data_IF_335056245381
#
_entry.id   IF_335056245381
#
_cell.length_a   1.000
_cell.length_b   1.000
_cell.length_c   1.000
_cell.angle_alpha   90.00
_cell.angle_beta   90.00
_cell.angle_gamma   90.00
#
_symmetry.space_group_name_H-M   'P 1'
#
loop_
_entity.id
_entity.type
_entity.pdbx_description
1 polymer ?
#
# COMPACT_ATOMS: atom_id res chain seq x y z
N UNK A 1 10.21 13.44 -66.55
CA UNK A 1 10.46 12.79 -68.11
C UNK A 1 9.35 11.70 -67.63
N UNK A 2 8.48 11.65 -68.26
CA UNK A 2 7.49 10.41 -68.05
C UNK A 2 6.79 10.11 -67.04
N UNK A 3 5.71 10.09 -67.03
CA UNK A 3 4.56 9.34 -66.67
C UNK A 3 4.64 7.82 -66.85
N UNK A 4 3.78 7.07 -65.48
CA UNK A 4 2.87 5.80 -66.20
C UNK A 4 2.11 5.54 -64.65
N UNK A 5 1.19 5.73 -64.15
CA UNK A 5 -0.32 5.41 -64.62
C UNK A 5 0.11 4.32 -65.17
N UNK A 6 -1.31 3.15 -64.30
CA UNK A 6 -2.29 2.25 -64.56
C UNK A 6 -2.49 1.45 -63.46
N UNK A 7 -4.09 1.74 -62.91
CA UNK A 7 -4.93 1.12 -62.26
C UNK A 7 -5.28 -0.10 -61.56
N UNK A 8 -5.98 0.31 -60.57
CA UNK A 8 -6.76 -0.75 -59.83
C UNK A 8 -8.37 -1.29 -60.88
N UNK A 9 -8.12 -2.48 -60.54
CA UNK A 9 -9.56 -2.59 -59.78
C UNK A 9 -9.99 -4.11 -59.20
N UNK A 10 -10.19 -4.26 -57.78
CA UNK A 10 -11.68 -4.15 -56.96
C UNK A 10 -11.94 -6.05 -57.42
N UNK A 11 -12.31 -6.11 -55.74
CA UNK A 11 -12.73 -7.12 -54.74
C UNK A 11 -12.11 -8.57 -55.06
N UNK A 12 -12.43 -9.48 -53.78
CA UNK A 12 -12.31 -9.86 -53.28
C UNK A 12 -12.62 -10.18 -51.88
N UNK A 13 -14.02 -9.80 -51.08
CA UNK A 13 -14.99 -9.89 -49.58
C UNK A 13 -14.60 -11.74 -49.35
N UNK A 14 -14.15 -11.81 -48.75
CA UNK A 14 -13.91 -13.01 -47.52
C UNK A 14 -14.33 -12.23 -46.23
N UNK A 15 -15.53 -12.71 -45.72
CA UNK A 15 -16.35 -12.22 -44.43
C UNK A 15 -15.23 -13.29 -43.13
N UNK A 16 -14.44 -12.35 -42.76
CA UNK A 16 -13.77 -13.47 -41.53
C UNK A 16 -15.18 -13.12 -40.43
N UNK A 17 -15.81 -13.61 -40.15
CA UNK A 17 -16.91 -14.18 -38.99
C UNK A 17 -15.83 -13.69 -37.73
N UNK A 18 -16.02 -12.26 -36.80
CA UNK A 18 -14.79 -12.10 -35.66
C UNK A 18 -16.00 -13.36 -34.61
N UNK A 19 -15.92 -14.29 -34.22
CA UNK A 19 -15.81 -15.04 -33.12
C UNK A 19 -15.75 -14.18 -32.13
N UNK A 20 -17.02 -13.67 -31.57
CA UNK A 20 -17.20 -12.98 -30.27
C UNK A 20 -17.33 -13.84 -29.19
N UNK A 21 -16.28 -14.05 -28.65
CA UNK A 21 -15.77 -14.92 -27.21
C UNK A 21 -16.57 -14.19 -26.65
N UNK A 22 -17.40 -13.89 -25.83
CA UNK A 22 -17.83 -13.43 -24.62
C UNK A 22 -17.73 -13.99 -24.11
N UNK A 23 -16.53 -13.51 -22.99
CA UNK A 23 -15.81 -14.28 -21.80
C UNK A 23 -15.85 -13.04 -20.90
N UNK A 24 -16.63 -13.16 -19.80
CA UNK A 24 -16.84 -12.75 -18.45
C UNK A 24 -16.15 -11.65 -18.17
N UNK A 25 -16.77 -10.34 -17.86
CA UNK A 25 -16.62 -9.41 -16.92
C UNK A 25 -16.63 -9.85 -15.34
N UNK A 26 -15.56 -10.03 -15.08
CA UNK A 26 -15.25 -10.74 -13.82
C UNK A 26 -14.99 -8.72 -13.38
N UNK A 27 -16.34 -8.13 -12.63
CA UNK A 27 -16.52 -7.08 -12.15
C UNK A 27 -15.38 -7.21 -10.97
N UNK A 28 -14.40 -7.23 -10.93
CA UNK A 28 -14.18 -7.05 -9.86
C UNK A 28 -14.36 -6.67 -8.58
N UNK A 29 -15.13 -6.80 -7.71
CA UNK A 29 -15.68 -6.57 -6.07
C UNK A 29 -14.13 -6.03 -5.82
N UNK A 30 -13.21 -5.28 -6.20
CA UNK A 30 -12.56 -4.89 -4.66
C UNK A 30 -13.66 -4.57 -3.60
N UNK A 31 -13.13 -5.27 -2.44
CA UNK A 31 -14.07 -5.41 -1.22
C UNK A 31 -12.77 -4.59 -0.37
N UNK A 32 -12.47 -3.54 -1.16
CA UNK A 32 -11.40 -2.56 -0.69
C UNK A 32 -12.17 -2.34 0.77
N UNK A 33 -11.68 -2.84 2.06
CA UNK A 33 -11.72 -2.59 3.47
C UNK A 33 -11.81 -1.06 3.37
N UNK A 34 -12.84 0.06 3.27
CA UNK A 34 -12.63 1.09 3.17
C UNK A 34 -12.25 1.61 5.09
N UNK A 35 -10.95 1.19 5.25
CA UNK A 35 -9.72 1.46 6.28
C UNK A 35 -10.04 3.00 6.21
N UNK A 36 -10.53 3.83 7.37
CA UNK A 36 -10.49 5.05 8.03
C UNK A 36 -9.12 5.93 7.55
N UNK A 37 -9.09 6.72 7.11
CA UNK A 37 -8.01 7.75 6.57
C UNK A 37 -7.22 7.79 7.75
N UNK A 38 -5.89 7.80 8.58
CA UNK A 38 -5.52 8.08 9.81
C UNK A 38 -5.26 9.49 9.83
N UNK A 39 -5.52 9.96 10.95
CA UNK A 39 -5.46 11.41 11.17
C UNK A 39 -4.39 12.04 12.15
N UNK A 40 -4.08 10.91 12.92
CA UNK A 40 -2.99 10.57 14.24
C UNK A 40 -1.86 9.97 13.80
N UNK A 41 -0.52 10.18 14.11
CA UNK A 41 0.54 9.61 14.38
C UNK A 41 0.48 7.97 14.85
N UNK A 42 -0.32 7.90 15.50
CA UNK A 42 -0.81 6.86 16.18
C UNK A 42 -1.52 5.53 15.27
N UNK A 43 -2.74 6.66 14.98
CA UNK A 43 -3.51 5.37 13.93
C UNK A 43 -2.48 5.32 12.70
N UNK A 44 -2.24 6.37 12.13
CA UNK A 44 -1.11 5.89 10.87
C UNK A 44 0.09 4.92 11.27
N UNK A 45 0.47 4.97 12.43
CA UNK A 45 1.57 3.60 12.49
C UNK A 45 1.00 2.20 12.79
N UNK A 46 -0.47 2.59 13.88
CA UNK A 46 -1.26 1.03 13.50
C UNK A 46 -1.58 0.87 12.01
N UNK A 47 -1.69 1.52 11.46
CA UNK A 47 -2.46 1.27 9.74
C UNK A 47 -0.51 0.66 9.22
N UNK A 48 0.53 1.37 9.70
CA UNK A 48 1.80 0.88 9.41
C UNK A 48 1.96 -0.66 9.58
N UNK A 49 1.78 -1.23 10.71
CA UNK A 49 1.65 -2.00 11.27
C UNK A 49 0.87 -2.89 11.24
N UNK A 50 -0.21 -3.08 10.80
CA UNK A 50 -1.54 -3.87 10.26
C UNK A 50 -0.88 -4.23 8.41
N UNK A 51 -0.31 -2.98 7.45
CA UNK A 51 -0.04 -3.30 6.95
C UNK A 51 1.25 -4.33 6.54
N UNK A 52 2.38 -3.89 7.35
CA UNK A 52 2.93 -4.79 7.08
C UNK A 52 2.83 -6.42 7.75
N UNK A 53 2.32 -6.11 8.79
CA UNK A 53 1.93 -8.28 9.26
C UNK A 53 0.72 -8.59 7.97
N UNK A 54 0.24 -7.94 7.33
CA UNK A 54 -1.12 -7.91 6.14
C UNK A 54 -2.17 -9.31 6.64
N UNK A 55 -2.47 -8.14 8.21
CA UNK A 55 -3.90 -8.28 9.41
C UNK A 55 -4.80 -7.21 9.14
N UNK A 56 -5.93 -7.90 9.45
CA UNK A 56 -7.13 -6.77 9.67
C UNK A 56 -7.05 -6.09 10.87
N UNK A 57 -6.46 -7.03 11.68
CA UNK A 57 -6.56 -6.51 13.13
C UNK A 57 -5.96 -6.20 13.87
N UNK A 58 -5.23 -5.99 14.73
CA UNK A 58 -4.26 -5.53 15.71
C UNK A 58 -4.45 -5.67 17.20
N UNK A 59 -4.36 -6.41 18.23
CA UNK A 59 -4.60 -5.95 19.60
C UNK A 59 -3.02 -4.69 19.92
N UNK A 60 -3.65 -3.78 20.09
CA UNK A 60 -2.62 -2.38 20.77
C UNK A 60 -2.64 -2.61 22.10
N UNK A 61 -1.49 -2.62 22.54
CA UNK A 61 -1.12 -2.28 23.69
C UNK A 61 -0.61 -0.83 24.34
N UNK A 62 0.14 -1.02 24.77
CA UNK A 62 0.76 0.52 25.53
C UNK A 62 1.55 1.63 24.08
N UNK A 63 0.65 2.51 24.01
CA UNK A 63 1.10 3.72 22.25
C UNK A 63 1.58 4.86 23.36
N UNK A 64 3.22 5.30 22.62
CA UNK A 64 3.69 6.25 23.06
C UNK A 64 3.81 7.38 21.63
N UNK A 65 3.17 8.35 21.81
CA UNK A 65 3.20 9.28 20.44
C UNK A 65 3.85 10.11 20.90
N UNK A 66 4.76 11.05 19.61
CA UNK A 66 5.61 12.02 19.48
C UNK A 66 5.11 13.34 18.57
N UNK A 67 3.86 13.56 17.96
CA UNK A 67 3.62 14.17 16.87
C UNK A 67 4.40 15.55 16.99
N UNK A 68 4.88 16.30 17.98
CA UNK A 68 5.81 17.36 18.40
C UNK A 68 7.56 17.39 17.93
N UNK A 69 8.11 15.88 17.37
CA UNK A 69 9.51 15.94 17.15
C UNK A 69 9.47 15.96 15.60
N UNK A 70 10.97 15.87 15.69
CA UNK A 70 11.07 15.77 13.95
C UNK A 70 12.54 14.48 13.83
N UNK A 71 11.77 13.94 12.58
CA UNK A 71 10.20 13.74 11.88
C UNK A 71 9.26 13.63 13.48
N UNK A 72 8.01 13.95 13.39
CA UNK A 72 6.91 13.37 13.97
C UNK A 72 7.06 11.42 14.35
N UNK A 73 6.53 11.11 14.96
CA UNK A 73 6.41 9.70 15.11
C UNK A 73 5.72 9.15 16.54
N UNK A 74 5.40 7.94 16.63
CA UNK A 74 4.52 7.09 17.53
C UNK A 74 5.82 5.60 17.64
N UNK A 75 5.44 5.04 19.00
CA UNK A 75 5.83 3.72 19.10
C UNK A 75 4.73 2.67 19.82
N UNK A 76 4.31 1.63 19.18
CA UNK A 76 3.37 1.19 20.07
C UNK A 76 4.03 -0.73 19.70
N UNK A 77 2.92 -1.11 21.11
CA UNK A 77 3.42 -2.00 21.41
C UNK A 77 1.82 -3.11 21.00
N UNK A 78 2.11 -4.46 20.03
CA UNK A 78 0.65 -5.03 19.70
C UNK A 78 1.21 -6.31 19.73
N UNK A 79 -0.33 -7.28 19.55
CA UNK A 79 -0.20 -8.66 19.33
C UNK A 79 -1.22 -8.79 17.96
N UNK A 80 -0.66 -9.77 17.21
CA UNK A 80 -2.13 -10.76 16.50
C UNK A 80 -2.20 -11.46 17.17
N UNK A 81 -2.44 -11.92 18.17
CA UNK A 81 -3.43 -12.75 19.06
C UNK A 81 -4.65 -11.55 19.55
N UNK A 82 -5.83 -11.98 19.32
CA UNK A 82 -6.72 -11.16 19.37
C UNK A 82 -7.40 -11.16 21.02
N UNK A 83 -6.86 -12.60 21.52
CA UNK A 83 -7.37 -13.11 22.92
C UNK A 83 -5.96 -12.75 23.55
N UNK A 84 -4.94 -12.08 23.30
CA UNK A 84 -3.34 -11.85 24.32
C UNK A 84 -4.01 -10.94 25.86
N UNK A 85 -3.32 -11.61 26.65
CA UNK A 85 -3.77 -10.41 28.24
C UNK A 85 -2.83 -9.20 27.81
N UNK A 86 -2.74 -8.13 28.38
CA UNK A 86 -2.50 -6.62 28.41
C UNK A 86 -0.85 -7.14 28.62
N UNK A 87 -0.53 -8.20 29.49
CA UNK A 87 0.78 -8.12 29.94
C UNK A 87 1.76 -9.10 28.71
N UNK A 88 0.98 -9.56 27.94
CA UNK A 88 1.53 -10.29 26.49
C UNK A 88 1.54 -9.80 25.20
N UNK A 89 1.16 -8.42 25.09
CA UNK A 89 1.17 -7.32 24.46
C UNK A 89 2.94 -6.89 24.38
N UNK A 90 3.55 -7.55 23.43
CA UNK A 90 5.07 -7.13 23.64
C UNK A 90 5.38 -6.79 22.92
N UNK A 91 5.30 -7.36 20.89
CA UNK A 91 5.83 -6.94 19.58
C UNK A 91 5.80 -5.65 19.97
N UNK A 92 6.75 -5.03 19.48
CA UNK A 92 6.70 -3.65 19.26
C UNK A 92 6.85 -2.90 17.52
N UNK A 93 6.25 -1.49 17.70
CA UNK A 93 6.48 -1.09 16.11
C UNK A 93 6.80 0.52 16.33
N UNK A 94 8.18 0.92 15.61
CA UNK A 94 8.20 2.29 15.88
C UNK A 94 7.81 3.16 14.31
N UNK A 95 7.52 4.07 14.50
CA UNK A 95 7.18 4.96 13.07
C UNK A 95 7.67 6.40 13.05
N UNK A 96 7.60 6.86 12.32
CA UNK A 96 8.37 8.29 11.34
C UNK A 96 7.26 8.54 10.44
N UNK A 97 6.90 10.20 10.76
CA UNK A 97 6.46 10.61 9.64
C UNK A 97 6.60 11.74 8.68
N UNK A 98 6.20 11.82 7.84
CA UNK A 98 7.07 13.19 6.90
C UNK A 98 6.21 14.60 7.70
N UNK A 99 6.69 15.72 8.07
CA UNK A 99 5.96 16.65 9.19
C UNK A 99 5.30 17.59 8.46
N UNK A 100 4.34 17.87 8.93
CA UNK A 100 3.15 18.92 8.13
C UNK A 100 2.68 18.20 6.85
N UNK A 101 3.11 16.98 6.85
CA UNK A 101 2.15 16.14 5.97
C UNK A 101 0.59 15.96 5.76
N UNK A 102 -0.37 16.26 5.15
CA UNK A 102 -1.93 15.99 4.96
C UNK A 102 -2.13 15.43 3.59
N UNK A 103 -2.10 14.31 3.45
CA UNK A 103 -2.21 13.13 4.42
C UNK A 103 -0.98 12.58 5.00
N UNK A 104 -1.15 12.16 6.14
CA UNK A 104 0.93 11.54 6.99
C UNK A 104 1.09 10.94 5.87
N UNK A 105 2.50 10.48 5.98
CA UNK A 105 3.49 9.71 4.81
C UNK A 105 4.17 9.26 6.08
N UNK A 106 4.54 7.91 5.61
CA UNK A 106 5.38 7.20 6.03
C UNK A 106 6.62 7.73 6.30
N UNK A 107 8.29 8.21 6.27
CA UNK A 107 9.58 8.07 6.09
C UNK A 107 10.00 7.00 6.85
N UNK A 108 9.84 6.35 7.98
CA UNK A 108 10.47 4.74 8.08
C UNK A 108 9.50 4.35 9.21
N UNK A 109 9.69 3.29 9.57
CA UNK A 109 9.29 2.47 10.68
C UNK A 109 10.36 1.09 10.54
N UNK A 110 10.62 0.96 12.00
CA UNK A 110 11.13 -0.28 12.82
C UNK A 110 10.30 -1.16 13.47
N UNK A 111 9.96 -2.64 13.21
CA UNK A 111 9.59 -3.82 13.71
C UNK A 111 10.82 -4.21 14.44
N UNK A 112 10.65 -4.22 15.58
CA UNK A 112 11.96 -5.01 16.60
C UNK A 112 13.39 -4.28 16.02
N UNK A 113 13.83 -4.62 15.80
CA UNK A 113 15.77 -4.60 15.34
C UNK A 113 15.55 -4.03 13.41
N UNK A 114 14.27 -4.22 13.04
CA UNK A 114 14.70 -4.15 11.59
C UNK A 114 13.94 -2.82 11.13
N UNK A 115 14.60 -2.36 10.16
CA UNK A 115 13.83 -0.56 10.00
C UNK A 115 14.00 -0.39 8.42
N UNK A 116 12.71 0.08 8.09
CA UNK A 116 11.92 -0.19 6.62
C UNK A 116 12.28 1.36 6.56
N UNK A 117 13.06 1.68 5.31
CA UNK A 117 13.01 3.36 4.52
C UNK A 117 12.92 3.34 3.49
N UNK A 118 12.70 4.56 2.18
CA UNK A 118 13.46 4.32 0.75
C UNK A 118 15.02 3.99 1.05
N UNK A 119 15.47 4.68 1.54
CA UNK A 119 16.97 4.61 1.38
C UNK A 119 17.40 3.36 2.47
N UNK A 120 16.94 2.00 2.83
CA UNK A 120 17.44 0.89 2.92
C UNK A 120 18.35 0.48 2.14
N UNK A 121 19.58 -0.32 3.10
CA UNK A 121 20.66 -0.75 2.12
C UNK A 121 20.38 -2.22 1.74
N UNK A 122 18.93 -2.59 1.82
CA UNK A 122 18.67 -4.50 1.76
C UNK A 122 17.51 -4.00 0.82
N UNK A 123 17.39 -4.82 -0.36
CA UNK A 123 16.24 -4.17 -1.12
C UNK A 123 14.99 -4.22 -1.25
N UNK A 124 15.02 -5.53 -0.19
CA UNK A 124 13.62 -6.19 0.07
C UNK A 124 13.18 -5.15 1.35
N UNK A 125 14.13 -4.97 1.98
CA UNK A 125 13.49 -3.76 3.19
C UNK A 125 13.23 -2.42 2.19
N UNK A 126 13.56 -1.79 1.60
CA UNK A 126 12.95 -0.67 0.60
C UNK A 126 11.49 -1.37 -0.04
N UNK A 127 11.39 -2.03 -0.78
CA UNK A 127 10.31 -2.74 -1.40
C UNK A 127 9.26 -2.90 -0.08
N UNK A 128 9.56 -3.18 0.82
CA UNK A 128 8.53 -3.40 2.15
C UNK A 128 8.03 -2.36 2.41
N UNK A 129 8.73 -1.00 2.48
CA UNK A 129 8.34 0.61 2.59
C UNK A 129 7.69 0.77 1.34
N UNK A 130 8.10 0.43 0.24
CA UNK A 130 7.28 1.13 -0.78
C UNK A 130 6.31 0.40 -0.93
N UNK A 131 5.80 -0.61 -0.56
CA UNK A 131 4.28 -1.46 -0.12
C UNK A 131 3.75 -0.68 0.55
N UNK A 132 4.09 -0.51 1.87
CA UNK A 132 2.99 0.21 2.60
C UNK A 132 3.21 1.85 2.54
N UNK A 133 4.05 2.24 1.93
CA UNK A 133 4.17 3.71 1.56
C UNK A 133 2.38 3.89 0.44
N UNK A 134 2.45 3.35 -0.53
CA UNK A 134 1.67 2.88 -1.48
C UNK A 134 0.15 2.51 -1.12
N UNK A 135 0.13 1.96 -0.28
CA UNK A 135 -1.30 1.40 0.59
C UNK A 135 -1.97 2.32 1.55
N UNK A 136 -0.29 3.72 1.88
CA UNK A 136 -1.05 4.70 2.32
C UNK A 136 -1.67 5.62 1.84
N UNK A 137 -1.14 5.66 0.56
CA UNK A 137 -1.33 6.86 -0.63
C UNK A 137 -2.97 6.49 -1.28
N UNK A 138 -2.94 5.25 -0.94
CA UNK A 138 -4.54 4.78 -1.37
C UNK A 138 -5.46 5.14 -0.87
N UNK A 139 -5.44 5.85 0.85
CA UNK A 139 -6.41 6.47 1.91
C UNK A 139 -6.48 7.65 1.39
N UNK A 140 -6.59 8.73 0.43
CA UNK A 140 -6.50 9.52 0.38
C UNK A 140 -7.82 10.44 -0.90
#
# INVERSE_FOLDING_TARGET
MKRLLITIPVLSLLAVIPAHAQQAQVAATATGSTEARPTTVEDACAFVAKSVLMVKDLKIGVVQAFPELDPPGARLTYSTRMDSEPDDISDEIECQFERDADPLQVTRFCMESTCYAANSEEPEQRRRFEEVRALMQRLN
#
